data_IF_610505611426
#
_entry.id   IF_610505611426
#
_cell.length_a   1.000
_cell.length_b   1.000
_cell.length_c   1.000
_cell.angle_alpha   90.00
_cell.angle_beta   90.00
_cell.angle_gamma   90.00
#
_symmetry.space_group_name_H-M   'P 1'
#
loop_
_entity.id
_entity.type
_entity.pdbx_description
1 polymer ?
2 non-polymer ?
3 non-polymer ?
4 non-polymer ?
5 non-polymer ?
6 water ?
#
# COMPACT_ATOMS: atom_id res chain seq x y z
N UNK A 1 -13.88 -37.17 -5.74
CA UNK A 1 -12.89 -38.25 -5.56
C UNK A 1 -12.43 -38.88 -6.87
N UNK A 2 -13.09 -38.53 -7.98
CA UNK A 2 -12.67 -39.04 -9.30
C UNK A 2 -11.22 -38.57 -9.53
N UNK A 3 -11.01 -37.28 -9.28
CA UNK A 3 -9.69 -36.67 -9.41
C UNK A 3 -8.93 -36.89 -8.12
N UNK A 4 -7.67 -37.28 -8.22
CA UNK A 4 -6.87 -37.51 -7.03
C UNK A 4 -6.48 -36.20 -6.33
N UNK A 5 -6.35 -36.25 -5.01
CA UNK A 5 -5.95 -35.05 -4.30
C UNK A 5 -4.52 -34.85 -4.78
N UNK A 6 -4.24 -33.67 -5.31
CA UNK A 6 -2.91 -33.41 -5.88
C UNK A 6 -2.44 -32.00 -5.62
N UNK A 7 -1.14 -31.82 -5.48
CA UNK A 7 -0.58 -30.48 -5.25
C UNK A 7 -0.75 -29.69 -6.53
N UNK A 8 -1.32 -28.50 -6.42
CA UNK A 8 -1.53 -27.63 -7.57
C UNK A 8 -0.19 -27.23 -8.18
N UNK A 9 -0.15 -27.02 -9.50
CA UNK A 9 1.09 -26.62 -10.15
C UNK A 9 1.45 -25.23 -9.61
N UNK A 10 2.73 -24.99 -9.31
CA UNK A 10 3.24 -23.72 -8.78
C UNK A 10 2.61 -22.44 -9.37
N UNK A 11 2.62 -22.30 -10.68
CA UNK A 11 2.04 -21.10 -11.29
C UNK A 11 0.55 -20.93 -11.03
N UNK A 12 -0.20 -22.03 -11.14
CA UNK A 12 -1.65 -22.00 -10.92
C UNK A 12 -1.97 -21.66 -9.46
N UNK A 13 -1.21 -22.21 -8.53
CA UNK A 13 -1.45 -21.94 -7.12
C UNK A 13 -1.22 -20.45 -6.85
N UNK A 14 -0.17 -19.90 -7.46
CA UNK A 14 0.15 -18.49 -7.31
C UNK A 14 -0.93 -17.65 -7.95
N UNK A 15 -1.48 -18.11 -9.07
CA UNK A 15 -2.54 -17.35 -9.74
C UNK A 15 -3.78 -17.33 -8.85
N UNK A 16 -4.05 -18.43 -8.16
CA UNK A 16 -5.19 -18.47 -7.27
C UNK A 16 -4.96 -17.43 -6.17
N UNK A 17 -3.74 -17.36 -5.69
CA UNK A 17 -3.39 -16.39 -4.64
C UNK A 17 -3.48 -14.96 -5.19
N UNK A 18 -3.04 -14.77 -6.43
CA UNK A 18 -3.05 -13.47 -7.07
C UNK A 18 -4.45 -12.92 -7.20
N UNK A 19 -5.43 -13.81 -7.33
CA UNK A 19 -6.81 -13.35 -7.45
C UNK A 19 -7.33 -12.72 -6.17
N UNK A 20 -6.72 -13.09 -5.05
CA UNK A 20 -7.11 -12.59 -3.75
C UNK A 20 -6.35 -11.35 -3.29
N UNK A 21 -5.15 -11.14 -3.80
CA UNK A 21 -4.39 -9.97 -3.37
C UNK A 21 -4.18 -8.92 -4.45
N UNK A 22 -4.26 -9.34 -5.71
CA UNK A 22 -4.07 -8.43 -6.83
C UNK A 22 -5.32 -8.32 -7.68
N UNK A 23 -6.18 -7.37 -7.36
CA UNK A 23 -7.41 -7.16 -8.11
C UNK A 23 -7.16 -6.45 -9.42
N UNK A 24 -6.49 -5.29 -9.36
CA UNK A 24 -6.22 -4.49 -10.54
C UNK A 24 -4.82 -3.88 -10.53
N UNK A 25 -4.46 -3.11 -11.58
CA UNK A 25 -3.13 -2.50 -11.60
C UNK A 25 -2.80 -1.70 -10.34
N UNK A 26 -3.78 -0.99 -9.81
CA UNK A 26 -3.56 -0.21 -8.60
C UNK A 26 -3.05 -1.14 -7.49
N UNK A 27 -3.61 -2.34 -7.42
CA UNK A 27 -3.20 -3.33 -6.42
C UNK A 27 -1.73 -3.69 -6.57
N UNK A 28 -1.25 -3.76 -7.80
CA UNK A 28 0.15 -4.09 -8.07
C UNK A 28 1.01 -2.93 -7.59
N UNK A 29 0.58 -1.71 -7.90
CA UNK A 29 1.34 -0.54 -7.49
C UNK A 29 1.43 -0.49 -5.97
N UNK A 30 0.32 -0.78 -5.31
CA UNK A 30 0.23 -0.78 -3.85
C UNK A 30 1.30 -1.68 -3.23
N UNK A 31 1.30 -2.96 -3.61
CA UNK A 31 2.24 -3.94 -3.07
C UNK A 31 3.71 -3.59 -3.32
N UNK A 32 4.02 -3.19 -4.55
CA UNK A 32 5.40 -2.86 -4.89
C UNK A 32 5.90 -1.59 -4.16
N UNK A 33 5.03 -0.60 -4.02
CA UNK A 33 5.45 0.60 -3.33
C UNK A 33 5.65 0.32 -1.84
N UNK A 34 4.76 -0.49 -1.26
CA UNK A 34 4.90 -0.85 0.16
C UNK A 34 6.23 -1.59 0.33
N UNK A 35 6.60 -2.41 -0.66
CA UNK A 35 7.88 -3.10 -0.62
C UNK A 35 9.01 -2.09 -0.59
N UNK A 36 8.92 -1.09 -1.47
CA UNK A 36 9.90 -0.03 -1.54
C UNK A 36 9.96 0.69 -0.20
N UNK A 37 8.80 0.98 0.36
CA UNK A 37 8.76 1.67 1.64
C UNK A 37 9.49 0.82 2.69
N UNK A 38 9.14 -0.46 2.82
CA UNK A 38 9.80 -1.33 3.80
C UNK A 38 11.31 -1.38 3.61
N UNK A 39 11.76 -1.13 2.38
CA UNK A 39 13.19 -1.16 2.05
C UNK A 39 13.93 0.13 2.38
N UNK A 40 13.26 1.04 3.09
CA UNK A 40 13.89 2.31 3.45
C UNK A 40 14.03 3.32 2.34
N UNK A 41 13.28 3.15 1.25
CA UNK A 41 13.39 4.10 0.15
C UNK A 41 12.94 5.48 0.63
N UNK A 42 13.49 6.54 0.03
CA UNK A 42 13.08 7.89 0.37
C UNK A 42 12.61 8.58 -0.91
N UNK A 43 12.83 7.91 -2.04
CA UNK A 43 12.41 8.43 -3.34
C UNK A 43 11.84 7.27 -4.15
N UNK A 44 10.62 7.43 -4.65
CA UNK A 44 10.03 6.35 -5.45
C UNK A 44 9.44 6.89 -6.74
N UNK A 45 9.91 6.34 -7.86
CA UNK A 45 9.44 6.74 -9.17
C UNK A 45 8.56 5.65 -9.78
N UNK A 46 7.34 6.03 -10.12
CA UNK A 46 6.36 5.12 -10.68
C UNK A 46 5.96 5.52 -12.09
N UNK A 47 6.27 4.67 -13.06
CA UNK A 47 5.93 4.92 -14.45
C UNK A 47 4.80 3.97 -14.84
N UNK A 48 3.69 4.54 -15.29
CA UNK A 48 2.52 3.74 -15.69
C UNK A 48 2.24 3.93 -17.17
N UNK A 49 1.78 2.87 -17.83
CA UNK A 49 1.44 2.94 -19.25
C UNK A 49 0.11 2.23 -19.54
N UNK A 50 -0.77 2.95 -20.22
CA UNK A 50 -2.09 2.44 -20.59
C UNK A 50 -2.87 1.92 -19.38
N UNK A 51 -2.90 2.72 -18.32
CA UNK A 51 -3.61 2.33 -17.11
C UNK A 51 -2.93 1.25 -16.31
N UNK A 52 -1.74 0.85 -16.74
CA UNK A 52 -1.00 -0.20 -16.03
C UNK A 52 -1.18 -1.56 -16.68
N UNK A 53 -2.02 -1.62 -17.70
CA UNK A 53 -2.28 -2.86 -18.40
C UNK A 53 -1.09 -3.22 -19.29
N UNK A 54 -0.35 -2.20 -19.72
CA UNK A 54 0.81 -2.41 -20.56
C UNK A 54 2.06 -2.54 -19.70
N UNK A 55 2.32 -1.51 -18.88
CA UNK A 55 3.48 -1.52 -18.02
C UNK A 55 3.28 -0.81 -16.69
N UNK A 56 3.98 -1.31 -15.69
CA UNK A 56 3.99 -0.75 -14.35
C UNK A 56 5.44 -0.86 -13.91
N UNK A 57 6.11 0.28 -13.79
CA UNK A 57 7.51 0.32 -13.36
C UNK A 57 7.68 1.14 -12.10
N UNK A 58 8.34 0.54 -11.12
CA UNK A 58 8.59 1.21 -9.87
C UNK A 58 10.06 1.09 -9.51
N UNK A 59 10.70 2.24 -9.35
CA UNK A 59 12.10 2.29 -9.00
C UNK A 59 12.22 3.01 -7.66
N UNK A 60 13.02 2.45 -6.76
CA UNK A 60 13.20 3.05 -5.45
C UNK A 60 14.68 3.14 -5.11
N UNK A 61 15.01 3.98 -4.14
CA UNK A 61 16.41 4.13 -3.74
C UNK A 61 16.58 3.47 -2.38
N UNK A 62 15.95 2.30 -2.22
CA UNK A 62 16.04 1.56 -0.97
C UNK A 62 17.31 0.72 -0.90
N UNK A 63 17.40 -0.14 0.11
CA UNK A 63 18.58 -0.97 0.33
C UNK A 63 18.85 -2.07 -0.70
N UNK A 64 17.87 -2.38 -1.53
CA UNK A 64 18.06 -3.40 -2.55
C UNK A 64 18.04 -4.84 -2.08
N UNK A 65 18.16 -5.77 -3.03
CA UNK A 65 18.14 -7.19 -2.73
C UNK A 65 19.43 -7.87 -3.15
N UNK A 66 19.96 -8.70 -2.25
CA UNK A 66 21.20 -9.46 -2.45
C UNK A 66 21.06 -10.45 -3.60
N UNK A 67 22.11 -10.54 -4.41
CA UNK A 67 22.09 -11.43 -5.56
C UNK A 67 21.57 -12.82 -5.26
N UNK A 68 22.08 -13.45 -4.21
CA UNK A 68 21.68 -14.80 -3.88
C UNK A 68 20.34 -14.93 -3.15
N UNK A 69 19.57 -13.85 -3.13
CA UNK A 69 18.26 -13.85 -2.49
C UNK A 69 17.16 -13.39 -3.45
N UNK A 70 17.55 -13.04 -4.67
CA UNK A 70 16.58 -12.59 -5.66
C UNK A 70 15.55 -13.67 -5.97
N UNK A 71 16.01 -14.91 -6.11
CA UNK A 71 15.09 -16.01 -6.39
C UNK A 71 14.17 -16.17 -5.20
N UNK A 72 14.71 -15.98 -4.00
CA UNK A 72 13.93 -16.09 -2.79
C UNK A 72 12.93 -14.94 -2.74
N UNK A 73 13.30 -13.83 -3.38
CA UNK A 73 12.40 -12.67 -3.42
C UNK A 73 11.18 -13.00 -4.28
N UNK A 74 11.25 -14.09 -5.04
CA UNK A 74 10.12 -14.45 -5.91
C UNK A 74 9.45 -15.77 -5.54
N UNK A 75 10.03 -16.50 -4.58
CA UNK A 75 9.49 -17.80 -4.16
C UNK A 75 8.28 -17.63 -3.25
N UNK A 76 7.40 -18.61 -3.17
CA UNK A 76 6.25 -18.45 -2.28
C UNK A 76 6.66 -18.49 -0.81
N UNK A 77 5.86 -17.83 0.03
CA UNK A 77 6.09 -17.83 1.48
C UNK A 77 7.50 -17.47 1.92
N UNK A 78 8.19 -16.63 1.15
CA UNK A 78 9.57 -16.28 1.53
C UNK A 78 9.61 -14.81 1.88
N UNK A 79 10.09 -14.49 3.08
CA UNK A 79 10.13 -13.10 3.47
C UNK A 79 11.32 -12.83 4.36
N UNK A 80 11.72 -11.57 4.41
CA UNK A 80 12.84 -11.19 5.25
C UNK A 80 12.27 -10.37 6.41
N UNK A 81 10.98 -10.07 6.34
CA UNK A 81 10.33 -9.23 7.34
C UNK A 81 9.92 -9.87 8.67
N UNK A 82 9.51 -11.14 8.64
CA UNK A 82 9.16 -11.81 9.88
C UNK A 82 9.74 -13.21 9.84
N UNK A 83 9.94 -13.83 10.99
CA UNK A 83 10.48 -15.17 11.01
C UNK A 83 9.87 -16.03 12.12
N UNK A 84 8.87 -15.51 12.80
CA UNK A 84 8.22 -16.25 13.88
C UNK A 84 6.83 -15.71 14.18
N UNK A 85 6.12 -16.40 15.07
CA UNK A 85 4.78 -15.98 15.47
C UNK A 85 4.90 -14.68 16.26
N UNK A 86 5.97 -14.56 17.05
CA UNK A 86 6.22 -13.35 17.83
C UNK A 86 6.32 -12.14 16.89
N UNK A 87 7.00 -12.31 15.75
CA UNK A 87 7.14 -11.20 14.80
C UNK A 87 5.79 -10.86 14.19
N UNK A 88 5.00 -11.88 13.91
CA UNK A 88 3.69 -11.71 13.31
C UNK A 88 2.73 -10.90 14.18
N UNK A 89 2.62 -11.24 15.46
CA UNK A 89 1.72 -10.50 16.34
C UNK A 89 2.27 -9.14 16.77
N UNK A 90 3.41 -8.77 16.20
CA UNK A 90 4.05 -7.48 16.51
C UNK A 90 4.55 -6.86 15.22
N UNK A 91 3.74 -6.95 14.18
CA UNK A 91 4.13 -6.42 12.87
C UNK A 91 4.61 -4.97 12.90
N UNK A 92 5.79 -4.76 12.33
CA UNK A 92 6.40 -3.44 12.24
C UNK A 92 6.80 -3.12 10.81
N UNK A 93 6.21 -3.82 9.85
CA UNK A 93 6.50 -3.58 8.44
C UNK A 93 5.23 -3.79 7.63
N UNK A 94 5.17 -3.19 6.45
CA UNK A 94 3.98 -3.32 5.61
C UNK A 94 3.83 -4.75 5.07
N UNK A 95 4.95 -5.42 4.79
CA UNK A 95 4.85 -6.78 4.28
C UNK A 95 5.16 -7.83 5.34
N UNK A 96 4.65 -9.05 5.16
CA UNK A 96 4.91 -10.12 6.10
C UNK A 96 4.50 -11.53 5.64
N UNK A 97 3.71 -11.60 4.58
CA UNK A 97 3.28 -12.90 4.07
C UNK A 97 4.31 -13.55 3.15
N UNK A 98 5.15 -12.73 2.53
CA UNK A 98 6.15 -13.26 1.61
C UNK A 98 5.48 -13.89 0.41
N UNK A 99 4.41 -13.25 -0.08
CA UNK A 99 3.64 -13.78 -1.21
C UNK A 99 3.45 -12.86 -2.42
N UNK A 100 3.43 -11.55 -2.20
CA UNK A 100 3.17 -10.58 -3.26
C UNK A 100 3.94 -10.74 -4.58
N UNK A 101 5.26 -10.78 -4.51
CA UNK A 101 6.05 -10.90 -5.73
C UNK A 101 5.76 -12.19 -6.49
N UNK A 102 5.49 -13.26 -5.74
CA UNK A 102 5.16 -14.57 -6.32
C UNK A 102 3.78 -14.56 -6.99
N UNK A 103 2.81 -13.95 -6.33
CA UNK A 103 1.47 -13.86 -6.89
C UNK A 103 1.51 -13.01 -8.16
N UNK A 104 2.10 -11.83 -8.08
CA UNK A 104 2.17 -10.94 -9.24
C UNK A 104 2.91 -11.56 -10.43
N UNK A 105 4.01 -12.24 -10.16
CA UNK A 105 4.79 -12.88 -11.22
C UNK A 105 4.02 -13.92 -11.99
N UNK A 106 3.12 -14.62 -11.31
CA UNK A 106 2.35 -15.67 -11.96
C UNK A 106 1.23 -15.11 -12.83
N UNK A 107 0.97 -13.81 -12.74
CA UNK A 107 -0.09 -13.22 -13.54
C UNK A 107 0.36 -12.04 -14.39
N UNK A 108 1.64 -12.04 -14.75
CA UNK A 108 2.20 -10.99 -15.58
C UNK A 108 3.62 -11.39 -15.93
N UNK A 109 4.34 -10.45 -16.52
CA UNK A 109 5.73 -10.68 -16.84
C UNK A 109 6.41 -9.68 -15.91
N UNK A 110 6.91 -10.19 -14.79
CA UNK A 110 7.55 -9.33 -13.81
C UNK A 110 9.05 -9.54 -13.79
N UNK A 111 9.79 -8.43 -13.77
CA UNK A 111 11.25 -8.47 -13.73
C UNK A 111 11.73 -7.69 -12.51
N UNK A 112 12.70 -8.26 -11.82
CA UNK A 112 13.27 -7.66 -10.62
C UNK A 112 14.75 -7.33 -10.85
N UNK A 113 15.07 -6.05 -10.90
CA UNK A 113 16.44 -5.59 -11.10
C UNK A 113 16.88 -4.87 -9.83
N UNK A 114 18.00 -5.30 -9.25
CA UNK A 114 18.44 -4.70 -8.01
C UNK A 114 19.94 -4.84 -7.72
N UNK A 115 20.42 -3.99 -6.80
CA UNK A 115 21.82 -4.00 -6.36
C UNK A 115 21.91 -3.41 -4.96
N UNK A 116 22.79 -4.00 -4.13
CA UNK A 116 23.00 -3.53 -2.76
C UNK A 116 24.26 -2.67 -2.72
N UNK A 117 24.40 -1.88 -1.66
CA UNK A 117 25.57 -1.03 -1.51
C UNK A 117 26.85 -1.86 -1.44
N UNK A 118 26.74 -3.10 -0.97
CA UNK A 118 27.91 -3.97 -0.86
C UNK A 118 28.29 -4.66 -2.17
N UNK A 119 27.42 -4.59 -3.17
CA UNK A 119 27.68 -5.23 -4.46
C UNK A 119 28.21 -4.27 -5.50
N UNK A 120 29.14 -4.77 -6.32
CA UNK A 120 29.73 -3.99 -7.39
C UNK A 120 28.87 -4.20 -8.63
N UNK A 121 28.27 -5.38 -8.72
CA UNK A 121 27.44 -5.75 -9.86
C UNK A 121 25.94 -5.79 -9.52
N UNK A 122 25.10 -5.50 -10.51
CA UNK A 122 23.66 -5.56 -10.34
C UNK A 122 23.13 -6.83 -10.99
N UNK A 123 21.92 -7.22 -10.64
CA UNK A 123 21.34 -8.43 -11.20
C UNK A 123 19.82 -8.32 -11.35
N UNK A 124 19.26 -9.00 -12.34
CA UNK A 124 17.82 -8.98 -12.52
C UNK A 124 17.35 -10.43 -12.51
N UNK A 125 16.10 -10.63 -12.11
CA UNK A 125 15.56 -11.99 -12.03
C UNK A 125 14.08 -12.00 -12.38
N UNK A 126 13.60 -13.16 -12.82
CA UNK A 126 12.19 -13.32 -13.18
C UNK A 126 11.76 -14.78 -13.14
N UNK A 127 10.57 -15.04 -12.61
CA UNK A 127 10.03 -16.40 -12.51
C UNK A 127 9.37 -16.69 -13.85
N UNK A 128 9.21 -17.97 -14.17
CA UNK A 128 8.63 -18.30 -15.46
C UNK A 128 8.19 -19.75 -15.59
N UNK A 129 7.15 -19.97 -16.39
CA UNK A 129 6.65 -21.32 -16.63
C UNK A 129 5.73 -21.88 -15.57
N UNK A 130 5.20 -23.09 -15.85
CA UNK A 130 4.30 -23.77 -14.92
C UNK A 130 4.91 -23.94 -13.55
N UNK A 131 6.23 -24.16 -13.51
CA UNK A 131 6.93 -24.36 -12.25
C UNK A 131 7.56 -23.09 -11.68
N UNK A 132 7.33 -21.96 -12.32
CA UNK A 132 7.86 -20.69 -11.85
C UNK A 132 9.38 -20.76 -11.61
N UNK A 133 10.11 -21.28 -12.58
CA UNK A 133 11.56 -21.39 -12.46
C UNK A 133 12.21 -20.01 -12.56
N UNK A 134 13.21 -19.77 -11.73
CA UNK A 134 13.85 -18.47 -11.72
C UNK A 134 15.17 -18.33 -12.45
N UNK A 135 15.29 -17.21 -13.15
CA UNK A 135 16.50 -16.91 -13.88
C UNK A 135 17.09 -15.64 -13.28
N UNK A 136 18.40 -15.65 -13.07
CA UNK A 136 19.11 -14.49 -12.55
C UNK A 136 20.22 -14.23 -13.54
N UNK A 137 20.32 -12.99 -14.00
CA UNK A 137 21.34 -12.62 -14.98
C UNK A 137 21.90 -11.22 -14.67
N UNK A 138 23.07 -10.89 -15.24
CA UNK A 138 23.74 -9.59 -15.05
C UNK A 138 22.87 -8.40 -15.47
N UNK A 139 23.16 -7.23 -14.92
CA UNK A 139 22.41 -6.03 -15.25
C UNK A 139 23.11 -4.78 -14.75
N UNK A 140 22.62 -3.63 -15.19
CA UNK A 140 23.17 -2.34 -14.77
C UNK A 140 22.07 -1.67 -13.98
N UNK A 141 22.41 -1.18 -12.79
CA UNK A 141 21.40 -0.55 -11.95
C UNK A 141 22.08 0.10 -10.74
N UNK A 142 21.51 1.20 -10.24
CA UNK A 142 22.07 1.91 -9.09
C UNK A 142 21.74 1.12 -7.82
N UNK A 143 22.29 1.53 -6.68
CA UNK A 143 21.94 0.88 -5.44
C UNK A 143 20.44 1.13 -5.30
N UNK A 144 19.67 0.04 -5.21
CA UNK A 144 18.23 0.18 -5.10
C UNK A 144 17.55 -0.87 -5.93
N UNK A 145 16.24 -0.73 -6.12
CA UNK A 145 15.51 -1.73 -6.86
C UNK A 145 14.52 -1.17 -7.88
N UNK A 146 14.38 -1.87 -8.98
CA UNK A 146 13.43 -1.50 -10.02
C UNK A 146 12.54 -2.73 -10.26
N UNK A 147 11.24 -2.51 -10.26
CA UNK A 147 10.30 -3.59 -10.52
C UNK A 147 9.60 -3.27 -11.82
N UNK A 148 9.48 -4.27 -12.69
CA UNK A 148 8.80 -4.08 -13.96
C UNK A 148 7.75 -5.15 -14.19
N UNK A 149 6.49 -4.74 -14.19
CA UNK A 149 5.36 -5.65 -14.40
C UNK A 149 4.71 -5.31 -15.74
N UNK A 150 4.85 -6.20 -16.72
CA UNK A 150 4.26 -5.98 -18.03
C UNK A 150 3.17 -7.02 -18.33
N UNK A 151 2.25 -6.69 -19.24
CA UNK A 151 1.20 -7.62 -19.64
C UNK A 151 0.37 -8.21 -18.51
N UNK A 152 -0.01 -7.38 -17.52
CA UNK A 152 -0.80 -7.87 -16.40
C UNK A 152 -1.95 -8.75 -16.87
N UNK A 153 -2.14 -9.89 -16.21
CA UNK A 153 -3.20 -10.83 -16.55
C UNK A 153 -3.13 -11.44 -17.95
N UNK A 154 -2.00 -11.31 -18.64
CA UNK A 154 -1.92 -11.87 -19.98
C UNK A 154 -2.17 -13.38 -20.01
N UNK A 155 -1.79 -14.09 -18.95
CA UNK A 155 -1.98 -15.53 -18.91
C UNK A 155 -3.24 -15.97 -18.16
N UNK A 156 -4.01 -14.98 -17.72
CA UNK A 156 -5.29 -15.19 -17.05
C UNK A 156 -6.21 -14.20 -17.76
N UNK A 157 -6.41 -14.42 -19.07
CA UNK A 157 -7.24 -13.61 -19.97
C UNK A 157 -8.60 -13.19 -19.41
N UNK A 158 -9.27 -14.10 -18.71
CA UNK A 158 -10.59 -13.79 -18.16
C UNK A 158 -10.58 -12.65 -17.13
N UNK A 159 -9.48 -12.50 -16.39
CA UNK A 159 -9.37 -11.45 -15.38
C UNK A 159 -9.17 -10.08 -16.01
N UNK A 160 -8.61 -10.08 -17.21
CA UNK A 160 -8.33 -8.84 -17.91
C UNK A 160 -9.63 -8.15 -18.34
N UNK A 161 -10.67 -8.95 -18.55
CA UNK A 161 -11.96 -8.41 -18.98
C UNK A 161 -12.59 -7.55 -17.90
N UNK A 162 -12.16 -7.74 -16.66
CA UNK A 162 -12.68 -6.94 -15.55
C UNK A 162 -11.97 -5.59 -15.52
N UNK A 163 -10.97 -5.43 -16.38
CA UNK A 163 -10.22 -4.18 -16.47
C UNK A 163 -11.10 -3.09 -17.07
N UNK A 164 -11.16 -1.96 -16.38
CA UNK A 164 -11.95 -0.82 -16.85
C UNK A 164 -11.13 -0.04 -17.86
N UNK A 165 -11.55 1.19 -18.17
CA UNK A 165 -10.82 1.99 -19.14
C UNK A 165 -9.45 2.33 -18.57
N UNK A 166 -8.50 2.59 -19.46
CA UNK A 166 -7.15 2.95 -19.05
C UNK A 166 -7.18 4.16 -18.12
N UNK A 167 -7.99 5.15 -18.47
CA UNK A 167 -8.12 6.35 -17.67
C UNK A 167 -8.62 5.98 -16.28
N UNK A 168 -9.64 5.14 -16.24
CA UNK A 168 -10.19 4.72 -14.95
C UNK A 168 -9.15 3.97 -14.12
N UNK A 169 -8.46 3.03 -14.76
CA UNK A 169 -7.46 2.24 -14.05
C UNK A 169 -6.35 3.12 -13.51
N UNK A 170 -5.96 4.15 -14.28
CA UNK A 170 -4.92 5.05 -13.79
C UNK A 170 -5.43 5.85 -12.60
N UNK A 171 -6.71 6.21 -12.62
CA UNK A 171 -7.27 6.96 -11.50
C UNK A 171 -7.19 6.17 -10.21
N UNK A 172 -7.35 4.85 -10.28
CA UNK A 172 -7.27 4.03 -9.08
C UNK A 172 -5.83 3.97 -8.61
N UNK A 173 -4.89 4.01 -9.55
CA UNK A 173 -3.47 4.00 -9.24
C UNK A 173 -3.14 5.33 -8.56
N UNK A 174 -3.59 6.41 -9.18
CA UNK A 174 -3.39 7.77 -8.69
C UNK A 174 -3.94 7.90 -7.26
N UNK A 175 -5.08 7.27 -7.00
CA UNK A 175 -5.69 7.30 -5.69
C UNK A 175 -4.84 6.55 -4.66
N UNK A 176 -4.33 5.39 -5.06
CA UNK A 176 -3.48 4.58 -4.19
C UNK A 176 -2.24 5.37 -3.78
N UNK A 177 -1.58 6.00 -4.74
CA UNK A 177 -0.37 6.77 -4.48
C UNK A 177 -0.67 7.94 -3.55
N UNK A 178 -1.90 8.43 -3.63
CA UNK A 178 -2.37 9.53 -2.81
C UNK A 178 -2.38 9.02 -1.37
N UNK A 179 -3.10 7.92 -1.15
CA UNK A 179 -3.20 7.31 0.17
C UNK A 179 -1.82 7.00 0.75
N UNK A 180 -0.91 6.52 -0.09
CA UNK A 180 0.45 6.19 0.35
C UNK A 180 1.29 7.42 0.64
N UNK A 181 1.10 8.48 -0.15
CA UNK A 181 1.83 9.72 0.03
C UNK A 181 1.45 10.38 1.35
N UNK A 182 0.21 10.17 1.77
CA UNK A 182 -0.28 10.74 3.03
C UNK A 182 0.26 9.94 4.20
N UNK A 183 0.56 8.68 3.94
CA UNK A 183 1.08 7.78 4.97
C UNK A 183 2.54 8.10 5.29
N UNK A 184 3.30 8.48 4.28
CA UNK A 184 4.72 8.79 4.46
C UNK A 184 5.07 10.14 3.85
N UNK A 185 4.98 11.18 4.67
CA UNK A 185 5.30 12.53 4.21
C UNK A 185 6.78 12.66 3.92
N UNK A 186 7.58 11.81 4.56
CA UNK A 186 9.03 11.87 4.41
C UNK A 186 9.57 11.19 3.15
N UNK A 187 8.68 10.73 2.29
CA UNK A 187 9.14 10.06 1.08
C UNK A 187 8.77 10.81 -0.19
N UNK A 188 9.74 10.99 -1.07
CA UNK A 188 9.47 11.66 -2.34
C UNK A 188 8.85 10.61 -3.25
N UNK A 189 7.75 10.98 -3.90
CA UNK A 189 7.06 10.05 -4.79
C UNK A 189 6.68 10.73 -6.10
N UNK A 190 7.15 10.16 -7.22
CA UNK A 190 6.85 10.69 -8.53
C UNK A 190 6.01 9.69 -9.30
N UNK A 191 4.92 10.17 -9.89
CA UNK A 191 4.01 9.32 -10.66
C UNK A 191 3.83 9.84 -12.09
N UNK A 192 4.07 8.98 -13.06
CA UNK A 192 3.93 9.35 -14.46
C UNK A 192 3.00 8.41 -15.19
N UNK A 193 2.27 8.94 -16.18
CA UNK A 193 1.38 8.13 -16.98
C UNK A 193 1.58 8.40 -18.46
N UNK A 194 1.89 7.36 -19.20
CA UNK A 194 2.10 7.48 -20.63
C UNK A 194 3.15 8.53 -20.99
N UNK A 195 4.30 8.43 -20.36
CA UNK A 195 5.38 9.36 -20.63
C UNK A 195 5.24 10.72 -19.98
N UNK A 196 4.03 11.07 -19.56
CA UNK A 196 3.82 12.36 -18.93
C UNK A 196 3.72 12.29 -17.41
N UNK A 197 4.39 13.22 -16.75
CA UNK A 197 4.37 13.27 -15.31
C UNK A 197 3.01 13.79 -14.86
N UNK A 198 2.42 13.10 -13.89
CA UNK A 198 1.12 13.47 -13.36
C UNK A 198 1.30 14.15 -12.03
N UNK A 199 2.24 13.64 -11.25
CA UNK A 199 2.51 14.25 -9.96
C UNK A 199 3.87 13.94 -9.36
N UNK A 200 4.29 14.81 -8.46
CA UNK A 200 5.55 14.68 -7.80
C UNK A 200 5.49 15.25 -6.39
N UNK A 201 5.27 14.34 -5.44
CA UNK A 201 5.18 14.70 -4.02
C UNK A 201 6.57 14.90 -3.45
N UNK A 202 6.77 16.03 -2.79
CA UNK A 202 8.06 16.38 -2.20
C UNK A 202 8.14 15.92 -0.76
N UNK A 203 9.30 15.37 -0.38
CA UNK A 203 9.51 14.88 0.98
C UNK A 203 9.53 15.97 2.05
N UNK A 204 8.96 15.64 3.21
CA UNK A 204 8.91 16.56 4.33
C UNK A 204 9.57 15.85 5.52
N UNK A 205 10.66 16.43 6.05
CA UNK A 205 11.38 15.84 7.18
C UNK A 205 10.68 16.07 8.52
N UNK A 209 6.67 21.28 8.07
CA UNK A 209 5.29 21.66 7.76
C UNK A 209 4.71 20.74 6.69
N UNK A 210 3.76 19.91 7.10
CA UNK A 210 3.11 18.96 6.20
C UNK A 210 1.96 19.60 5.43
N UNK A 211 1.56 20.79 5.88
CA UNK A 211 0.47 21.53 5.25
C UNK A 211 0.63 21.63 3.74
N UNK A 212 1.87 21.80 3.28
CA UNK A 212 2.14 21.89 1.84
C UNK A 212 1.65 20.63 1.12
N UNK A 213 2.22 19.49 1.49
CA UNK A 213 1.84 18.23 0.86
C UNK A 213 0.35 17.94 1.03
N UNK A 214 -0.16 18.11 2.25
CA UNK A 214 -1.58 17.87 2.51
C UNK A 214 -2.44 18.58 1.47
N UNK A 215 -2.14 19.85 1.24
CA UNK A 215 -2.88 20.61 0.25
C UNK A 215 -2.62 20.08 -1.14
N UNK A 216 -1.36 19.76 -1.42
CA UNK A 216 -0.96 19.25 -2.71
C UNK A 216 -1.59 17.89 -3.02
N UNK A 217 -1.93 17.15 -1.96
CA UNK A 217 -2.54 15.83 -2.12
C UNK A 217 -4.05 15.83 -2.09
N UNK A 218 -4.62 16.47 -1.06
CA UNK A 218 -6.08 16.49 -0.91
C UNK A 218 -6.77 17.72 -1.46
N UNK A 219 -6.00 18.73 -1.84
CA UNK A 219 -6.59 19.95 -2.37
C UNK A 219 -6.58 21.08 -1.35
N UNK A 220 -6.73 22.31 -1.85
CA UNK A 220 -6.73 23.49 -0.98
C UNK A 220 -7.99 23.56 -0.13
N UNK A 221 -9.11 23.16 -0.72
CA UNK A 221 -10.39 23.18 -0.03
C UNK A 221 -10.29 22.50 1.34
N UNK A 222 -9.69 21.31 1.35
CA UNK A 222 -9.54 20.55 2.59
C UNK A 222 -8.62 21.26 3.57
N UNK A 223 -7.51 21.78 3.06
CA UNK A 223 -6.53 22.48 3.88
C UNK A 223 -7.16 23.66 4.62
N UNK A 224 -8.09 24.34 3.96
CA UNK A 224 -8.76 25.49 4.56
C UNK A 224 -9.69 25.07 5.69
N UNK A 225 -10.38 23.96 5.53
CA UNK A 225 -11.30 23.48 6.54
C UNK A 225 -10.64 22.57 7.58
N UNK A 226 -9.45 22.07 7.25
CA UNK A 226 -8.70 21.17 8.11
C UNK A 226 -8.41 21.64 9.54
N UNK A 227 -8.73 20.78 10.50
CA UNK A 227 -8.49 21.06 11.92
C UNK A 227 -7.51 20.01 12.47
N UNK A 228 -6.27 20.41 12.72
CA UNK A 228 -5.24 19.51 13.24
C UNK A 228 -5.64 18.80 14.52
N UNK A 229 -5.23 17.54 14.64
CA UNK A 229 -5.56 16.73 15.82
C UNK A 229 -4.32 16.21 16.55
N UNK A 230 -4.39 16.20 17.88
CA UNK A 230 -3.31 15.72 18.74
C UNK A 230 -3.96 15.10 19.97
N UNK A 231 -4.28 13.82 19.89
CA UNK A 231 -4.93 13.11 20.98
C UNK A 231 -4.08 11.93 21.46
N UNK A 232 -3.84 11.86 22.76
CA UNK A 232 -3.05 10.78 23.33
C UNK A 232 -3.53 10.26 24.69
N UNK A 233 -3.52 8.95 24.83
CA UNK A 233 -3.92 8.25 26.05
C UNK A 233 -2.77 7.27 26.30
N UNK A 234 -2.96 6.32 27.22
CA UNK A 234 -1.92 5.34 27.52
C UNK A 234 -0.86 5.29 26.44
N UNK A 235 -1.06 4.45 25.44
CA UNK A 235 -0.10 4.37 24.33
C UNK A 235 -0.83 4.67 23.03
N UNK A 236 -2.13 4.90 23.14
CA UNK A 236 -2.95 5.22 21.97
C UNK A 236 -2.71 6.68 21.59
N UNK A 237 -2.48 6.91 20.31
CA UNK A 237 -2.25 8.26 19.81
C UNK A 237 -3.05 8.46 18.53
N UNK A 238 -3.65 9.64 18.40
CA UNK A 238 -4.43 9.99 17.23
C UNK A 238 -3.90 11.31 16.70
N UNK A 239 -3.57 11.33 15.42
CA UNK A 239 -3.04 12.52 14.76
C UNK A 239 -3.75 12.68 13.43
N UNK A 240 -3.49 13.78 12.76
CA UNK A 240 -4.13 14.03 11.47
C UNK A 240 -5.01 15.25 11.44
N UNK A 241 -5.97 15.26 10.53
CA UNK A 241 -6.88 16.40 10.37
C UNK A 241 -8.33 15.97 10.19
N UNK A 242 -9.24 16.81 10.66
CA UNK A 242 -10.66 16.55 10.51
C UNK A 242 -11.32 17.86 10.08
N UNK A 243 -12.14 17.80 9.05
CA UNK A 243 -12.82 18.99 8.55
C UNK A 243 -14.07 19.31 9.33
N UNK A 244 -14.46 20.58 9.30
CA UNK A 244 -15.67 21.04 9.98
C UNK A 244 -16.84 20.38 9.26
N UNK A 245 -17.63 19.56 9.97
CA UNK A 245 -18.78 18.89 9.33
C UNK A 245 -19.73 19.89 8.71
N UNK A 246 -19.90 21.02 9.39
CA UNK A 246 -20.78 22.08 8.94
C UNK A 246 -20.27 22.69 7.64
N UNK A 247 -18.96 22.56 7.39
CA UNK A 247 -18.37 23.10 6.17
C UNK A 247 -17.75 22.03 5.29
N UNK A 248 -18.32 20.83 5.33
CA UNK A 248 -17.83 19.73 4.52
C UNK A 248 -18.80 19.47 3.37
N UNK A 249 -18.27 19.37 2.16
CA UNK A 249 -19.09 19.11 0.99
C UNK A 249 -18.94 17.66 0.59
N UNK A 250 -19.79 17.19 -0.34
CA UNK A 250 -19.70 15.80 -0.79
C UNK A 250 -18.33 15.56 -1.40
N UNK A 251 -17.83 16.58 -2.12
CA UNK A 251 -16.52 16.50 -2.76
C UNK A 251 -15.45 16.28 -1.69
N UNK A 252 -15.55 17.02 -0.60
CA UNK A 252 -14.59 16.90 0.51
C UNK A 252 -14.76 15.57 1.24
N UNK A 253 -15.96 15.01 1.19
CA UNK A 253 -16.24 13.74 1.86
C UNK A 253 -15.53 12.60 1.16
N UNK A 254 -15.00 12.86 -0.03
CA UNK A 254 -14.28 11.83 -0.78
C UNK A 254 -12.93 11.59 -0.10
N UNK A 255 -12.57 12.48 0.81
CA UNK A 255 -11.30 12.37 1.55
C UNK A 255 -11.58 11.82 2.95
N UNK A 256 -11.64 10.50 3.07
CA UNK A 256 -11.87 9.86 4.37
C UNK A 256 -10.79 8.82 4.57
N UNK A 257 -9.58 9.28 4.87
CA UNK A 257 -8.44 8.40 5.05
C UNK A 257 -8.05 8.19 6.50
N UNK A 258 -7.73 6.95 6.84
CA UNK A 258 -7.30 6.60 8.18
C UNK A 258 -6.17 5.59 8.07
N UNK A 259 -5.24 5.64 9.02
CA UNK A 259 -4.10 4.75 9.01
C UNK A 259 -3.88 4.09 10.37
N UNK A 260 -3.48 2.81 10.35
CA UNK A 260 -3.20 2.08 11.57
C UNK A 260 -1.70 1.78 11.56
N UNK A 261 -0.97 2.51 12.40
CA UNK A 261 0.47 2.39 12.48
C UNK A 261 1.11 2.66 11.11
N UNK A 262 0.60 3.69 10.45
CA UNK A 262 1.12 4.08 9.14
C UNK A 262 0.65 3.25 7.97
N UNK A 263 -0.29 2.34 8.20
CA UNK A 263 -0.81 1.49 7.14
C UNK A 263 -2.22 1.89 6.72
N UNK A 264 -2.37 2.32 5.46
CA UNK A 264 -3.67 2.74 4.94
C UNK A 264 -4.71 1.65 5.18
N UNK A 265 -5.71 2.00 5.98
CA UNK A 265 -6.77 1.06 6.34
C UNK A 265 -8.14 1.68 6.09
N UNK A 266 -9.16 0.84 6.08
CA UNK A 266 -10.53 1.29 5.90
C UNK A 266 -11.33 0.46 6.89
N UNK A 267 -11.30 0.90 8.15
CA UNK A 267 -11.99 0.22 9.22
C UNK A 267 -13.37 0.81 9.53
N UNK A 268 -14.35 -0.06 9.72
CA UNK A 268 -15.70 0.39 10.02
C UNK A 268 -15.77 0.94 11.43
N UNK A 269 -15.01 0.35 12.35
CA UNK A 269 -14.99 0.79 13.73
C UNK A 269 -14.48 2.23 13.83
N UNK A 270 -13.44 2.52 13.06
CA UNK A 270 -12.83 3.83 13.04
C UNK A 270 -13.77 4.89 12.47
N UNK A 271 -14.35 4.59 11.30
CA UNK A 271 -15.25 5.52 10.63
C UNK A 271 -16.47 5.83 11.50
N UNK A 272 -17.06 4.79 12.08
CA UNK A 272 -18.23 4.95 12.93
C UNK A 272 -17.93 5.88 14.11
N UNK A 273 -16.80 5.63 14.78
CA UNK A 273 -16.41 6.45 15.91
C UNK A 273 -16.33 7.90 15.47
N UNK A 274 -15.73 8.11 14.30
CA UNK A 274 -15.56 9.45 13.74
C UNK A 274 -16.90 10.10 13.42
N UNK A 275 -17.87 9.31 12.97
CA UNK A 275 -19.17 9.85 12.62
C UNK A 275 -20.01 10.19 13.85
N UNK A 276 -19.94 9.35 14.87
CA UNK A 276 -20.70 9.59 16.10
C UNK A 276 -20.26 10.91 16.73
N UNK A 277 -19.07 11.37 16.35
CA UNK A 277 -18.54 12.62 16.88
C UNK A 277 -19.04 13.82 16.09
N UNK A 278 -19.07 13.68 14.77
CA UNK A 278 -19.54 14.76 13.90
C UNK A 278 -21.06 14.88 13.97
N UNK A 279 -21.72 13.78 14.29
CA UNK A 279 -23.17 13.77 14.40
C UNK A 279 -23.55 14.48 15.70
N UNK A 280 -22.99 14.00 16.81
CA UNK A 280 -23.27 14.56 18.13
C UNK A 280 -22.99 16.07 18.19
N UNK A 281 -22.07 16.54 17.36
CA UNK A 281 -21.75 17.98 17.35
C UNK A 281 -22.69 18.68 16.37
N UNK A 282 -22.48 18.45 15.08
CA UNK A 282 -23.30 19.07 14.05
C UNK A 282 -24.77 18.90 14.37
N UNK A 283 -25.14 17.69 14.80
CA UNK A 283 -26.52 17.41 15.13
C UNK A 283 -27.26 16.83 13.94
N UNK A 286 -23.24 15.53 8.62
CA UNK A 286 -23.14 14.71 7.42
C UNK A 286 -21.79 13.99 7.35
N UNK A 287 -21.52 13.35 6.21
CA UNK A 287 -20.27 12.63 6.00
C UNK A 287 -19.08 13.55 6.24
N UNK A 288 -18.21 13.18 7.20
CA UNK A 288 -17.03 13.98 7.54
C UNK A 288 -15.84 13.74 6.61
N UNK A 289 -14.99 14.75 6.48
CA UNK A 289 -13.79 14.66 5.67
C UNK A 289 -12.66 14.63 6.68
N UNK A 290 -11.68 13.73 6.48
CA UNK A 290 -10.59 13.60 7.44
C UNK A 290 -9.38 12.81 6.95
N UNK A 291 -8.31 12.92 7.72
CA UNK A 291 -7.08 12.19 7.47
C UNK A 291 -6.56 11.91 8.87
N UNK A 292 -6.87 10.72 9.38
CA UNK A 292 -6.47 10.34 10.72
C UNK A 292 -5.42 9.25 10.74
N UNK A 293 -4.52 9.36 11.72
CA UNK A 293 -3.46 8.40 11.91
C UNK A 293 -3.55 7.83 13.31
N UNK A 294 -3.73 6.52 13.42
CA UNK A 294 -3.82 5.87 14.72
C UNK A 294 -2.51 5.16 15.03
N UNK A 295 -1.90 5.50 16.17
CA UNK A 295 -0.66 4.84 16.58
C UNK A 295 -0.98 3.98 17.79
N UNK A 296 -0.66 2.70 17.69
CA UNK A 296 -0.96 1.77 18.77
C UNK A 296 0.09 0.65 18.83
N UNK A 297 0.19 0.00 19.98
CA UNK A 297 1.13 -1.10 20.16
C UNK A 297 0.66 -2.22 19.23
N UNK A 298 1.56 -2.71 18.35
CA UNK A 298 1.20 -3.77 17.41
C UNK A 298 0.58 -5.02 18.04
N UNK A 299 0.84 -5.24 19.32
CA UNK A 299 0.28 -6.39 20.01
C UNK A 299 -1.22 -6.22 20.22
N UNK A 300 -1.68 -4.97 20.27
CA UNK A 300 -3.10 -4.68 20.50
C UNK A 300 -3.97 -4.70 19.24
N UNK A 301 -3.33 -4.89 18.08
CA UNK A 301 -4.06 -4.95 16.83
C UNK A 301 -3.64 -6.18 16.04
N UNK A 302 -4.56 -6.70 15.23
CA UNK A 302 -4.28 -7.88 14.41
C UNK A 302 -4.41 -7.48 12.95
N UNK A 303 -3.31 -7.53 12.21
CA UNK A 303 -3.32 -7.14 10.79
C UNK A 303 -3.25 -8.33 9.83
N UNK A 304 -3.41 -9.53 10.37
CA UNK A 304 -3.38 -10.77 9.57
C UNK A 304 -4.83 -11.26 9.43
N UNK A 305 -5.67 -10.45 8.82
CA UNK A 305 -7.09 -10.77 8.64
C UNK A 305 -7.48 -10.88 7.16
N UNK A 306 -6.81 -10.11 6.32
CA UNK A 306 -7.06 -10.06 4.88
C UNK A 306 -5.72 -10.16 4.15
N UNK A 307 -5.65 -10.99 3.10
CA UNK A 307 -4.40 -11.15 2.36
C UNK A 307 -3.83 -9.86 1.75
N UNK A 308 -4.68 -8.85 1.59
CA UNK A 308 -4.27 -7.57 1.04
C UNK A 308 -4.09 -6.54 2.15
N UNK A 309 -4.37 -6.95 3.38
CA UNK A 309 -4.25 -6.10 4.54
C UNK A 309 -5.26 -4.95 4.52
N UNK A 310 -6.44 -5.24 3.97
CA UNK A 310 -7.52 -4.27 3.89
C UNK A 310 -8.21 -4.05 5.24
N UNK A 311 -8.12 -5.05 6.11
CA UNK A 311 -8.77 -4.99 7.42
C UNK A 311 -7.84 -5.24 8.60
N UNK A 312 -8.35 -4.93 9.78
CA UNK A 312 -7.63 -5.14 11.02
C UNK A 312 -8.67 -5.29 12.11
N UNK A 313 -8.30 -5.91 13.21
CA UNK A 313 -9.21 -6.07 14.33
C UNK A 313 -8.43 -5.70 15.59
N UNK A 314 -9.05 -4.89 16.43
CA UNK A 314 -8.42 -4.43 17.65
C UNK A 314 -8.78 -5.31 18.83
N UNK A 315 -7.79 -5.69 19.63
CA UNK A 315 -8.01 -6.52 20.81
C UNK A 315 -8.99 -5.82 21.77
N UNK A 316 -8.81 -4.52 21.98
CA UNK A 316 -9.70 -3.78 22.85
C UNK A 316 -10.55 -2.82 22.03
N UNK A 317 -11.45 -3.40 21.25
CA UNK A 317 -12.36 -2.69 20.36
C UNK A 317 -13.04 -1.44 20.94
N UNK A 318 -13.81 -1.60 22.01
CA UNK A 318 -14.51 -0.47 22.60
C UNK A 318 -13.59 0.62 23.12
N UNK A 319 -12.42 0.23 23.59
CA UNK A 319 -11.45 1.21 24.10
C UNK A 319 -10.95 2.10 22.97
N UNK A 320 -10.59 1.49 21.84
CA UNK A 320 -10.07 2.22 20.69
C UNK A 320 -11.14 3.10 20.03
N UNK A 321 -12.34 2.56 19.87
CA UNK A 321 -13.43 3.31 19.26
C UNK A 321 -13.65 4.60 20.07
N UNK A 322 -13.84 4.43 21.37
CA UNK A 322 -14.06 5.55 22.28
C UNK A 322 -12.88 6.52 22.27
N UNK A 323 -11.69 6.01 22.04
CA UNK A 323 -10.49 6.85 22.03
C UNK A 323 -10.55 7.83 20.87
N UNK A 324 -10.93 7.33 19.70
CA UNK A 324 -11.03 8.15 18.50
C UNK A 324 -12.23 9.07 18.58
N UNK A 325 -13.33 8.56 19.14
CA UNK A 325 -14.55 9.36 19.29
C UNK A 325 -14.22 10.61 20.10
N UNK A 326 -13.67 10.41 21.29
CA UNK A 326 -13.31 11.53 22.15
C UNK A 326 -12.30 12.43 21.44
N UNK A 327 -11.31 11.82 20.80
CA UNK A 327 -10.29 12.58 20.10
C UNK A 327 -10.87 13.54 19.08
N UNK A 328 -11.72 13.03 18.20
CA UNK A 328 -12.35 13.86 17.18
C UNK A 328 -13.31 14.84 17.85
N UNK A 329 -14.24 14.29 18.62
CA UNK A 329 -15.24 15.09 19.31
C UNK A 329 -14.59 16.28 20.02
N UNK A 330 -13.43 16.04 20.63
CA UNK A 330 -12.73 17.10 21.34
C UNK A 330 -12.31 18.23 20.43
N UNK A 331 -11.75 17.89 19.27
CA UNK A 331 -11.30 18.88 18.30
C UNK A 331 -12.44 19.73 17.75
N UNK A 332 -13.59 19.11 17.52
CA UNK A 332 -14.74 19.83 16.98
C UNK A 332 -15.28 20.83 18.00
N UNK A 333 -14.67 20.85 19.18
CA UNK A 333 -15.08 21.75 20.25
C UNK A 333 -13.84 22.33 20.96
X LIG B 1 5.45 -6.98 0.15
X LIG C 1 8.58 -13.86 -1.86
X LIG D 1 0.79 1.87 2.65
X LIG D 1 -0.16 0.97 3.24
X LIG D 1 1.01 3.01 3.58
X LIG D 1 -0.20 3.58 4.16
X LIG E 1 -6.90 12.36 27.07
X LIG E 1 -7.76 11.42 26.40
X LIG E 1 -6.39 13.37 26.09
X LIG E 1 -4.95 13.59 26.09
X LIG F 1 18.09 6.81 0.88
X LIG F 1 17.76 5.46 1.29
X LIG F 1 19.57 6.94 0.69
X LIG F 1 20.04 6.98 -0.70
X LIG G 1 -3.97 0.13 23.71
X LIG G 1 -3.83 -0.27 25.07
X LIG G 1 -5.29 -0.33 23.18
X LIG G 1 -5.50 -1.77 23.21
X LIG H 1 10.45 -23.54 -8.43
X LIG H 1 11.28 -23.35 -9.59
X LIG H 1 9.81 -22.25 -8.04
X LIG H 1 10.42 -21.57 -6.90
X LIG I 1 3.88 -9.69 1.65
X LIG I 1 3.46 -10.88 0.87
X LIG I 1 3.84 -8.55 0.91
X LIG I 1 3.03 -9.43 2.88
X LIG I 1 6.87 -9.57 1.70
X LIG I 1 7.85 -10.23 2.55
X LIG I 1 7.12 -8.17 1.53
X LIG I 1 5.40 -9.92 2.31
X LIG I 1 7.11 -9.79 -1.19
X LIG I 1 6.38 -8.61 -1.42
X LIG I 1 6.96 -10.93 -2.12
X LIG I 1 6.86 -10.31 0.29
X LIG I 1 8.66 -9.48 -1.22
X LIG I 1 9.70 -10.38 -1.01
X LIG I 1 10.93 -10.08 -0.15
X LIG I 1 11.59 -9.44 -1.27
X LIG I 1 10.83 -9.04 0.96
X LIG I 1 10.62 -9.71 2.18
X LIG I 1 12.11 -8.24 0.78
X LIG I 1 13.12 -8.83 1.59
X LIG I 1 12.31 -8.32 -0.76
X LIG I 1 11.82 -7.16 -1.60
X LIG I 1 10.72 -6.98 -2.43
X LIG I 1 10.58 -5.83 -3.04
X LIG I 1 11.68 -5.17 -2.59
X LIG I 1 12.26 -3.81 -2.78
X LIG I 1 11.67 -2.91 -3.59
X LIG I 1 13.47 -3.41 -2.14
X LIG I 1 14.14 -4.29 -1.30
X LIG I 1 13.68 -5.59 -1.03
X LIG I 1 12.47 -5.97 -1.68
#
# INVERSE_FOLDING_TARGET
SHMPIQVLPPQLANQIAAGEVVERPASVVKELVENSLDAGATRIDIDIERGGAKLIRIRDNGCGIKKDELALALARHATSKIASLDDLEAIISLGFRGEALASISSVSRLTLTSRTAEQQEAWQAYAEGRDMNVTVKPAAHPVGTTLEVLDLFYNTPARRKFLRTEKTEFNHIDEIIRRIALARFDVTINLSHNGKIVRQYRAVPEGGQKERRLGAICGTAFLEQALAIEWQHGDLTLRGWVADPNHTTPALAEIQYCYVNGRMMRDRLINHAIRQACEDKLGADQQPAFVLYLEIDPHQVDVNVHPAKHEVRFHQSRLVHDFIYQGVLSVLQ
MG MG
RB RB
EDO C1 O1 C2 O2
EDO C1 O1 C2 O2
EDO C1 O1 C2 O2
EDO C1 O1 C2 O2
EDO C1 O1 C2 O2
ANP PG O1G O2G O3G PB O1B O2B N3B PA O1A O2A O3A O5' C5' C4' O4' C3' O3' C2' O2' C1' N9 C8 N7 C5 C6 N6 N1 C2 N3 C4
#
